data_IF_814595143838
#
_entry.id   IF_814595143838
#
_cell.length_a   1.000
_cell.length_b   1.000
_cell.length_c   1.000
_cell.angle_alpha   90.00
_cell.angle_beta   90.00
_cell.angle_gamma   90.00
#
_symmetry.space_group_name_H-M   'P 1'
#
loop_
_entity.id
_entity.type
_entity.pdbx_description
1 polymer ?
#
# COMPACT_ATOMS: atom_id res chain seq x y z
N UNK A 1 -6.00 -16.55 -19.28
CA UNK A 1 -6.60 -15.45 -19.08
C UNK A 1 -7.24 -15.18 -17.66
N UNK A 2 -6.97 -15.74 -16.83
CA UNK A 2 -7.13 -15.11 -15.54
C UNK A 2 -6.27 -14.43 -14.67
N UNK A 3 -4.99 -15.05 -15.13
CA UNK A 3 -3.55 -14.37 -14.67
C UNK A 3 -3.31 -12.83 -15.14
N UNK A 4 -3.97 -12.53 -16.31
CA UNK A 4 -4.02 -10.63 -16.55
C UNK A 4 -4.83 -9.90 -15.95
N UNK A 5 -5.78 -10.77 -15.43
CA UNK A 5 -6.96 -9.77 -14.74
C UNK A 5 -6.12 -9.13 -13.33
N UNK A 6 -4.81 -10.17 -12.58
CA UNK A 6 -4.30 -9.82 -11.12
C UNK A 6 -3.78 -8.77 -11.24
N UNK A 7 -2.62 -8.66 -12.27
CA UNK A 7 -1.77 -7.62 -12.79
C UNK A 7 -2.53 -6.51 -13.28
N UNK A 8 -3.70 -6.47 -13.54
CA UNK A 8 -4.31 -5.05 -14.06
C UNK A 8 -5.04 -4.60 -12.73
N UNK A 9 -5.15 -5.19 -11.45
CA UNK A 9 -5.72 -4.79 -10.68
C UNK A 9 -4.96 -4.17 -9.45
N UNK A 10 -3.50 -4.84 -9.54
CA UNK A 10 -2.38 -4.34 -8.90
C UNK A 10 -2.13 -2.76 -9.11
N UNK A 11 -2.06 -2.38 -9.53
CA UNK A 11 -1.76 -0.95 -9.88
C UNK A 11 -2.88 0.21 -9.07
N UNK A 12 -4.14 -0.47 -9.13
CA UNK A 12 -5.25 0.15 -8.60
C UNK A 12 -5.47 0.10 -6.96
N UNK A 13 -5.10 -1.57 -6.86
CA UNK A 13 -5.44 -1.43 -5.12
C UNK A 13 -3.79 -0.69 -4.61
N UNK A 14 -2.76 -0.74 -5.11
CA UNK A 14 -1.68 -0.25 -4.84
C UNK A 14 -1.67 1.17 -4.52
N UNK A 15 -2.02 1.70 -5.56
CA UNK A 15 -2.56 3.60 -5.08
C UNK A 15 -3.66 3.62 -4.12
N UNK A 16 -5.31 2.98 -4.09
CA UNK A 16 -5.83 2.83 -3.10
C UNK A 16 -4.66 2.53 -2.25
N UNK A 17 -4.45 1.71 -0.99
CA UNK A 17 -3.45 1.61 -0.38
C UNK A 17 -2.27 2.42 -0.18
N UNK A 18 -1.83 3.25 -1.04
CA UNK A 18 -0.67 3.89 -0.42
C UNK A 18 -1.43 5.48 -0.16
N UNK A 19 -2.39 5.82 -0.77
CA UNK A 19 -3.33 7.15 -0.53
C UNK A 19 -4.01 6.97 0.96
N UNK A 20 -4.46 5.30 1.19
CA UNK A 20 -4.94 4.99 2.48
C UNK A 20 -4.09 5.23 4.00
N UNK A 21 -3.10 5.29 3.40
CA UNK A 21 -1.40 5.46 4.27
C UNK A 21 -1.03 6.62 4.60
N UNK A 22 -1.17 7.54 3.33
CA UNK A 22 -0.42 9.02 3.24
C UNK A 22 -1.64 9.57 4.17
N UNK A 23 -2.94 9.85 3.79
CA UNK A 23 -3.89 10.82 4.09
C UNK A 23 -4.45 10.31 5.19
N UNK A 24 -4.93 11.60 6.16
CA UNK A 24 -5.40 11.27 6.92
C UNK A 24 -7.30 10.87 6.76
N UNK A 25 -8.02 10.03 7.38
CA UNK A 25 -9.17 9.83 7.07
C UNK A 25 -10.25 11.10 6.66
N UNK A 26 -9.92 12.04 7.46
CA UNK A 26 -10.80 13.05 7.54
C UNK A 26 -10.58 13.98 6.02
N UNK A 27 -9.32 13.89 5.51
CA UNK A 27 -9.17 14.31 4.06
C UNK A 27 -9.94 14.38 3.32
N UNK A 28 -10.77 15.63 2.37
CA UNK A 28 -11.87 15.35 1.44
C UNK A 28 -11.71 14.88 0.77
N UNK A 29 -9.93 14.11 -0.03
CA UNK A 29 -9.72 13.31 -0.74
C UNK A 29 -10.12 12.22 -0.63
N UNK A 30 -10.12 11.36 0.50
CA UNK A 30 -10.40 10.65 0.76
C UNK A 30 -11.94 9.91 1.18
N UNK A 31 -12.74 11.19 1.05
CA UNK A 31 -14.42 10.62 1.04
C UNK A 31 -14.84 9.72 -0.14
N UNK A 32 -14.85 10.30 -1.38
CA UNK A 32 -15.07 8.82 -2.38
C UNK A 32 -14.59 7.90 -2.13
N UNK A 33 -13.06 7.75 -1.69
CA UNK A 33 -12.70 6.39 -1.66
C UNK A 33 -13.59 5.59 0.00
N UNK A 34 -13.60 6.20 1.24
CA UNK A 34 -14.56 5.51 2.17
C UNK A 34 -16.12 5.17 1.02
N UNK A 35 -16.72 6.07 0.53
CA UNK A 35 -17.74 5.56 -0.18
C UNK A 35 -18.06 4.57 -1.16
N UNK A 36 -16.92 4.52 -1.81
CA UNK A 36 -16.14 3.13 -2.81
C UNK A 36 -15.67 1.91 -2.34
N UNK A 37 -15.41 2.03 -0.96
CA UNK A 37 -15.34 1.09 -0.14
C UNK A 37 -16.57 0.55 0.83
N UNK A 38 -17.17 1.36 1.20
CA UNK A 38 -18.42 1.03 1.84
C UNK A 38 -19.23 0.10 0.77
N UNK A 39 -19.23 0.24 -0.66
CA UNK A 39 -20.13 -0.22 -1.25
C UNK A 39 -19.48 -1.68 -1.73
N UNK A 40 -18.56 -2.34 -1.07
CA UNK A 40 -18.01 -3.38 -1.07
C UNK A 40 -17.33 -3.56 -2.71
N UNK A 41 -16.73 -2.74 -2.99
CA UNK A 41 -15.99 -2.31 -4.30
C UNK A 41 -14.38 -3.05 -4.21
N UNK A 42 -13.99 -3.09 -3.17
CA UNK A 42 -12.75 -3.59 -2.74
C UNK A 42 -12.61 -5.18 -2.98
N UNK A 43 -13.80 -5.97 -2.25
CA UNK A 43 -13.81 -7.26 -2.63
C UNK A 43 -14.20 -7.55 -4.10
N UNK A 44 -15.13 -7.29 -4.94
CA UNK A 44 -14.83 -7.39 -6.49
C UNK A 44 -13.69 -7.03 -7.27
N UNK A 45 -12.59 -6.25 -7.07
CA UNK A 45 -11.22 -5.60 -7.34
C UNK A 45 -10.26 -6.79 -6.85
N UNK A 46 -10.52 -7.48 -5.77
CA UNK A 46 -9.61 -7.89 -4.72
C UNK A 46 -9.59 -9.35 -5.85
N UNK A 47 -8.07 -9.92 -6.36
CA UNK A 47 -7.76 -10.79 -6.87
C UNK A 47 -7.18 -12.22 -6.81
N UNK A 48 -7.05 -11.86 -5.61
CA UNK A 48 -6.83 -13.22 -4.87
C UNK A 48 -7.72 -13.87 -4.04
N UNK A 49 -7.03 -15.47 -3.91
CA UNK A 49 -8.20 -16.27 -3.39
C UNK A 49 -8.38 -15.81 -1.42
N UNK A 50 -9.43 -15.55 -1.53
CA UNK A 50 -9.65 -15.26 0.24
C UNK A 50 -9.97 -16.38 1.34
N UNK A 51 -9.38 -16.53 1.62
CA UNK A 51 -9.08 -17.88 3.13
C UNK A 51 -10.13 -16.49 4.55
N UNK A 52 -10.38 -17.39 5.43
CA UNK A 52 -11.05 -16.84 5.74
C UNK A 52 -10.34 -15.38 6.69
N UNK A 53 -8.93 -15.37 6.54
CA UNK A 53 -9.04 -13.81 7.57
C UNK A 53 -8.36 -13.16 6.55
N UNK A 54 -8.17 -12.78 4.83
CA UNK A 54 -8.43 -12.27 3.82
C UNK A 54 -9.83 -12.00 3.72
N UNK A 55 -10.93 -12.27 4.24
CA UNK A 55 -12.49 -11.91 3.96
C UNK A 55 -12.53 -11.27 4.96
N UNK A 56 -11.99 -11.57 5.97
CA UNK A 56 -11.91 -10.94 7.46
C UNK A 56 -11.59 -9.40 7.27
N UNK A 57 -10.50 -8.84 6.59
CA UNK A 57 -9.79 -8.03 6.55
C UNK A 57 -10.20 -6.90 5.75
N UNK A 58 -10.64 -7.61 4.37
CA UNK A 58 -12.09 -7.44 3.22
C UNK A 58 -13.12 -6.45 3.93
N UNK A 59 -13.47 -7.47 5.02
CA UNK A 59 -14.98 -6.94 5.83
C UNK A 59 -14.80 -5.93 6.09
N UNK A 60 -13.57 -6.13 6.98
CA UNK A 60 -13.09 -4.74 8.07
C UNK A 60 -12.60 -3.35 7.29
N UNK A 61 -12.18 -3.58 6.39
CA UNK A 61 -11.85 -2.32 5.68
C UNK A 61 -13.20 -2.08 4.72
N UNK A 62 -14.43 -2.44 4.58
CA UNK A 62 -15.02 -2.35 3.52
C UNK A 62 -16.50 -1.91 4.58
N UNK A 63 -16.41 -2.39 5.65
CA UNK A 63 -16.88 -1.45 7.29
C UNK A 63 -17.44 -0.50 6.81
N UNK A 64 -18.50 0.44 7.16
CA UNK A 64 -18.79 1.82 7.83
C UNK A 64 -18.31 2.09 8.98
N UNK A 65 -17.48 3.39 9.45
CA UNK A 65 -16.55 3.54 10.58
C UNK A 65 -16.56 5.12 10.74
N UNK A 66 -16.82 5.93 11.88
CA UNK A 66 -16.86 7.07 12.17
C UNK A 66 -15.32 7.98 11.85
N UNK A 67 -15.04 8.58 10.75
CA UNK A 67 -14.34 9.08 10.63
C UNK A 67 -13.43 9.28 11.65
N UNK A 68 -13.85 10.65 12.50
CA UNK A 68 -13.16 11.19 13.42
C UNK A 68 -12.57 9.95 14.21
N UNK A 69 -13.51 8.97 14.97
CA UNK A 69 -13.03 7.95 15.80
C UNK A 69 -11.25 7.13 15.02
N UNK A 70 -11.62 7.40 13.64
CA UNK A 70 -10.18 6.61 12.57
C UNK A 70 -9.26 7.45 12.59
N UNK A 71 -10.00 8.52 12.60
CA UNK A 71 -8.59 9.79 12.42
C UNK A 71 -8.13 9.38 13.95
N UNK A 72 -8.39 9.85 15.00
CA UNK A 72 -7.62 9.21 16.10
C UNK A 72 -6.73 8.53 16.10
N UNK A 73 -7.44 7.26 15.61
CA UNK A 73 -6.36 5.96 15.15
C UNK A 73 -5.29 6.63 14.37
N UNK A 74 -5.26 7.26 13.39
CA UNK A 74 -4.38 7.79 12.34
C UNK A 74 -3.42 8.32 12.94
N UNK A 75 -3.95 9.58 13.80
CA UNK A 75 -2.90 10.14 14.75
C UNK A 75 -1.55 9.52 15.71
N UNK A 76 -2.68 8.33 16.15
CA UNK A 76 -2.12 7.70 17.52
C UNK A 76 -1.08 6.64 16.60
N UNK A 77 -1.14 6.01 15.46
CA UNK A 77 -0.18 5.61 14.56
C UNK A 77 0.83 5.93 13.60
N UNK A 78 0.39 7.01 13.10
CA UNK A 78 1.29 7.67 12.23
C UNK A 78 1.77 9.29 12.52
N UNK A 79 0.96 9.66 13.49
CA UNK A 79 0.77 11.58 13.67
C UNK A 79 2.22 11.50 13.97
N UNK A 80 2.34 12.82 14.48
CA UNK A 80 4.00 13.43 14.63
C UNK A 80 4.53 12.61 15.54
N UNK A 81 3.70 12.55 16.55
CA UNK A 81 4.38 11.63 18.03
C UNK A 81 3.64 9.82 17.89
N UNK A 82 3.34 9.84 16.67
CA UNK A 82 2.88 8.13 16.36
C UNK A 82 4.00 7.19 16.81
N UNK A 83 2.63 6.25 17.19
CA UNK A 83 3.98 4.72 17.45
C UNK A 83 4.37 3.80 16.09
N UNK A 84 4.01 4.14 15.44
CA UNK A 84 5.04 3.83 13.74
C UNK A 84 5.64 5.07 12.96
N UNK A 85 6.80 4.99 12.62
CA UNK A 85 7.28 6.09 11.71
C UNK A 85 7.12 5.33 10.16
N UNK A 86 6.51 6.82 10.25
CA UNK A 86 6.10 6.20 8.43
C UNK A 86 7.68 6.58 7.17
N UNK A 87 7.96 6.83 7.97
CA UNK A 87 9.53 7.66 6.83
C UNK A 87 10.28 5.91 6.70
N UNK A 88 10.56 5.80 5.42
CA UNK A 88 11.32 4.80 4.55
C UNK A 88 12.86 4.93 5.21
N UNK A 89 13.18 5.61 5.72
CA UNK A 89 14.71 5.81 6.44
C UNK A 89 14.40 5.60 7.80
N UNK A 90 13.73 5.36 8.18
CA UNK A 90 13.32 4.77 9.66
C UNK A 90 13.58 3.28 9.43
N UNK A 91 13.42 2.52 8.38
CA UNK A 91 13.66 0.82 7.82
C UNK A 91 14.77 0.56 7.12
N UNK A 92 15.71 1.71 7.09
CA UNK A 92 17.05 1.64 6.21
C UNK A 92 16.80 2.01 5.24
N UNK A 93 16.44 2.42 4.78
CA UNK A 93 15.65 2.46 3.05
C UNK A 93 16.74 3.52 2.64
N UNK A 94 17.61 4.10 1.14
CA UNK A 94 17.94 5.10 1.79
C UNK A 94 16.94 6.33 0.68
N UNK A 95 16.95 7.46 1.41
CA UNK A 95 15.80 8.29 0.61
C UNK A 95 16.35 8.68 -1.20
N UNK A 96 17.69 9.04 -0.99
CA UNK A 96 18.43 9.16 -2.20
C UNK A 96 18.56 8.58 -3.31
N UNK A 97 18.56 7.40 -2.75
CA UNK A 97 18.83 5.82 -3.61
C UNK A 97 16.90 5.85 -4.40
N UNK A 98 16.34 6.36 -3.31
CA UNK A 98 14.81 6.09 -4.06
C UNK A 98 14.29 6.97 -4.88
N UNK A 99 15.16 7.95 -4.53
CA UNK A 99 14.71 9.73 -5.09
C UNK A 99 15.43 9.07 -6.63
N UNK A 100 16.33 8.71 -6.93
CA UNK A 100 17.29 8.87 -8.01
C UNK A 100 16.96 7.58 -9.00
N UNK A 101 16.15 6.70 -8.07
CA UNK A 101 15.44 5.10 -8.85
C UNK A 101 14.01 6.23 -9.83
N UNK A 102 13.41 6.54 -8.88
CA UNK A 102 12.14 7.78 -9.32
C UNK A 102 12.88 8.54 -10.88
N UNK A 103 13.43 9.55 -10.50
CA UNK A 103 13.99 10.44 -11.23
C UNK A 103 14.46 9.69 -12.44
N UNK A 104 15.55 8.83 -12.55
CA UNK A 104 15.62 7.67 -13.94
C UNK A 104 14.62 7.49 -14.75
N UNK A 105 13.41 7.12 -14.01
CA UNK A 105 12.57 6.73 -14.96
C UNK A 105 11.57 7.52 -15.02
N UNK A 106 11.85 9.35 -14.88
CA UNK A 106 10.56 10.12 -15.32
C UNK A 106 9.32 10.26 -14.28
N UNK A 107 9.38 9.20 -13.49
CA UNK A 107 8.58 9.75 -12.09
C UNK A 107 8.13 10.98 -11.87
N UNK A 108 7.18 11.65 -11.49
CA UNK A 108 6.79 12.78 -11.33
C UNK A 108 7.43 13.01 -9.93
N UNK A 109 7.86 14.43 -9.62
CA UNK A 109 8.16 15.37 -8.14
C UNK A 109 7.41 14.70 -7.20
N UNK A 110 7.47 13.93 -6.07
CA UNK A 110 7.19 13.64 -4.56
C UNK A 110 7.53 14.78 -3.05
N UNK A 111 6.23 15.44 -2.66
CA UNK A 111 6.47 16.05 -1.78
C UNK A 111 7.09 15.75 -0.62
N UNK A 112 6.46 14.46 -0.42
CA UNK A 112 7.35 13.72 0.64
C UNK A 112 7.66 12.12 0.33
N UNK A 113 8.75 11.81 -0.30
CA UNK A 113 9.43 10.93 -0.81
C UNK A 113 10.14 10.01 0.29
N UNK A 114 9.83 10.70 1.95
CA UNK A 114 10.51 9.72 2.64
C UNK A 114 9.53 9.06 3.71
N UNK A 115 7.86 8.83 2.72
CA UNK A 115 7.13 8.10 2.97
C UNK A 115 6.73 6.70 2.48
N UNK A 116 6.29 5.73 3.61
CA UNK A 116 6.08 4.51 3.06
C UNK A 116 5.02 4.07 1.99
N UNK A 117 3.81 5.18 2.18
CA UNK A 117 3.47 5.24 0.62
C UNK A 117 3.60 5.90 -0.36
N UNK A 118 4.90 6.42 -0.26
CA UNK A 118 5.56 6.40 -2.06
C UNK A 118 5.96 5.18 -2.68
N UNK A 119 6.33 4.37 -1.69
CA UNK A 119 6.82 3.30 -2.70
C UNK A 119 5.62 2.46 -3.13
N UNK A 120 4.24 2.60 -2.50
CA UNK A 120 3.10 1.96 -3.25
C UNK A 120 2.58 2.48 -4.55
N UNK A 121 2.62 3.54 -4.17
CA UNK A 121 2.82 5.05 -5.54
C UNK A 121 2.92 4.55 -6.35
N UNK A 122 4.64 4.48 -6.60
CA UNK A 122 5.63 4.14 -7.36
C UNK A 122 5.31 2.80 -7.77
N UNK A 123 4.70 1.98 -7.63
CA UNK A 123 4.69 0.32 -7.72
C UNK A 123 3.53 0.32 -8.98
N UNK A 124 2.21 1.01 -8.25
CA UNK A 124 0.99 1.73 -9.09
C UNK A 124 1.70 2.25 -10.68
N UNK A 125 2.68 3.40 -10.20
CA UNK A 125 2.75 4.19 -11.79
C UNK A 125 3.71 3.32 -12.60
N UNK A 126 5.00 2.82 -11.89
CA UNK A 126 5.34 1.50 -12.92
C UNK A 126 4.62 0.67 -13.20
N UNK A 127 3.77 0.32 -12.86
CA UNK A 127 3.16 -0.72 -13.35
C UNK A 127 1.98 0.08 -14.72
N UNK A 128 1.49 1.23 -14.48
CA UNK A 128 1.10 1.91 -15.28
C UNK A 128 1.15 2.07 -16.64
N UNK A 129 2.89 2.73 -16.38
CA UNK A 129 3.50 3.57 -17.44
C UNK A 129 4.98 3.23 -17.91
N UNK A 130 5.30 2.12 -17.15
CA UNK A 130 7.12 1.34 -17.67
C UNK A 130 6.52 -0.12 -18.01
N UNK A 131 7.33 -0.11 -19.60
CA UNK A 131 7.24 -1.21 -19.99
C UNK A 131 8.31 -2.33 -19.70
N UNK A 132 8.76 -2.00 -18.86
CA UNK A 132 9.61 -2.70 -17.63
C UNK A 132 9.71 -3.28 -16.58
N UNK A 133 9.86 -5.18 -16.89
CA UNK A 133 9.78 -5.83 -15.61
C UNK A 133 11.11 -5.39 -15.15
N UNK A 134 12.15 -5.40 -14.92
CA UNK A 134 13.13 -5.01 -14.52
C UNK A 134 13.12 -3.88 -13.13
N UNK A 135 12.27 -2.85 -13.69
CA UNK A 135 11.93 -1.51 -12.83
C UNK A 135 11.50 -1.86 -11.97
N UNK A 136 9.94 -3.11 -11.71
CA UNK A 136 9.16 -3.09 -10.71
C UNK A 136 9.76 -4.25 -9.99
N UNK A 137 10.43 -5.54 -10.83
CA UNK A 137 11.62 -6.16 -9.59
C UNK A 137 12.66 -5.33 -9.04
N UNK A 138 13.49 -4.30 -9.25
CA UNK A 138 14.03 -3.36 -8.56
C UNK A 138 13.46 -2.42 -7.64
N UNK A 139 12.44 -2.54 -7.77
CA UNK A 139 11.58 -1.38 -6.65
C UNK A 139 11.63 -2.59 -5.71
N UNK A 140 10.73 -3.88 -6.28
CA UNK A 140 10.18 -4.73 -4.81
C UNK A 140 11.37 -5.17 -3.84
N UNK A 141 12.58 -5.31 -4.61
CA UNK A 141 13.84 -5.99 -4.08
C UNK A 141 14.54 -5.18 -2.98
N UNK A 142 14.74 -3.51 -4.03
CA UNK A 142 15.45 -2.67 -2.89
C UNK A 142 15.06 -2.14 -2.06
N UNK A 143 13.88 -1.60 -2.11
CA UNK A 143 12.91 -0.84 -1.17
C UNK A 143 11.65 -1.14 -0.88
N UNK A 144 10.53 -1.78 -2.15
CA UNK A 144 9.40 -1.96 -0.88
C UNK A 144 9.29 -2.98 -0.34
N UNK A 145 9.50 -4.43 -0.49
CA UNK A 145 9.86 -5.48 0.40
C UNK A 145 10.62 -5.05 1.36
N UNK A 146 11.99 -4.88 1.40
CA UNK A 146 12.60 -4.64 2.83
C UNK A 146 12.05 -3.34 4.05
N UNK A 147 10.81 -2.61 3.17
CA UNK A 147 10.54 -1.72 4.24
C UNK A 147 9.44 -2.20 4.61
N UNK A 148 8.33 -2.59 3.95
CA UNK A 148 7.16 -2.89 3.96
C UNK A 148 7.37 -4.71 4.90
N UNK A 149 8.56 -5.22 5.23
CA UNK A 149 8.18 -6.64 6.18
C UNK A 149 8.33 -5.75 7.80
N UNK A 150 9.24 -4.50 7.53
CA UNK A 150 9.04 -3.82 8.96
C UNK A 150 7.89 -3.27 9.28
N UNK A 151 7.28 -2.01 8.21
CA UNK A 151 6.16 -1.51 8.48
C UNK A 151 4.71 -2.04 8.69
N UNK A 152 4.82 -3.07 7.92
CA UNK A 152 3.10 -3.36 7.80
C UNK A 152 3.15 -4.30 9.29
N UNK A 153 3.86 -5.00 10.29
CA UNK A 153 4.55 -5.73 10.97
C UNK A 153 4.05 -4.84 12.00
N UNK A 154 4.72 -3.52 12.02
CA UNK A 154 4.25 -2.56 13.15
C UNK A 154 2.71 -2.23 12.97
N UNK A 155 2.08 -1.14 12.35
CA UNK A 155 0.91 -1.45 11.79
C UNK A 155 0.18 -2.72 12.69
N UNK A 156 0.33 -3.62 12.18
CA UNK A 156 -0.20 -5.21 12.64
C UNK A 156 -0.52 -4.82 14.19
N UNK A 157 0.72 -4.82 14.48
CA UNK A 157 1.12 -4.79 16.48
C UNK A 157 0.59 -3.68 17.14
N UNK A 158 0.52 -2.24 16.39
CA UNK A 158 0.15 -1.30 16.85
C UNK A 158 -1.26 -0.54 16.82
N UNK A 159 -1.87 -1.44 15.66
CA UNK A 159 -3.09 -0.80 15.76
C UNK A 159 -4.16 -1.39 16.39
N UNK A 160 -4.94 -0.28 16.96
CA UNK A 160 -5.64 -1.11 18.28
C UNK A 160 -7.44 -1.02 17.69
N UNK A 161 -7.65 -0.48 16.57
CA UNK A 161 -8.92 -0.73 15.81
C UNK A 161 -8.69 -1.66 14.02
N UNK A 162 -9.61 -2.29 13.54
CA UNK A 162 -9.79 -3.27 12.53
C UNK A 162 -9.02 -2.80 11.20
N UNK A 163 -9.51 -1.22 11.04
CA UNK A 163 -9.35 -0.70 9.75
C UNK A 163 -7.85 -0.55 9.33
N UNK A 164 -6.31 -0.23 10.00
CA UNK A 164 -5.20 -0.22 9.86
C UNK A 164 -4.31 -1.68 10.15
N UNK A 165 -4.84 -2.13 10.83
CA UNK A 165 -4.68 -3.71 10.94
C UNK A 165 -4.79 -4.50 9.49
N UNK A 166 -6.02 -4.42 9.17
CA UNK A 166 -6.44 -4.98 7.62
C UNK A 166 -5.53 -4.43 6.62
N UNK A 167 -5.92 -3.25 6.42
CA UNK A 167 -5.40 -2.13 5.42
C UNK A 167 -3.70 -2.87 5.72
N UNK A 168 -2.46 -2.64 6.23
CA UNK A 168 -1.77 -3.91 6.47
C UNK A 168 -1.53 -5.28 6.26
N UNK A 169 -2.39 -5.75 6.62
CA UNK A 169 -2.50 -7.47 6.17
C UNK A 169 -2.82 -7.40 4.81
N UNK A 170 -3.94 -6.57 4.54
CA UNK A 170 -4.00 -6.68 3.36
C UNK A 170 -2.79 -6.04 1.87
N UNK A 171 -2.05 -5.10 2.47
CA UNK A 171 -1.35 -4.81 1.71
C UNK A 171 0.08 -5.73 1.67
N UNK A 172 0.15 -6.32 2.64
CA UNK A 172 1.16 -7.73 2.78
C UNK A 172 1.09 -8.09 1.63
N UNK A 173 -0.19 -9.15 1.80
CA UNK A 173 -0.97 -10.45 0.49
C UNK A 173 -0.78 -9.47 -0.55
N UNK A 174 -1.08 -8.56 -0.79
CA UNK A 174 -0.86 -8.01 -2.41
C UNK A 174 0.49 -7.79 -2.22
N UNK A 175 1.19 -7.34 -2.14
CA UNK A 175 2.55 -7.31 -1.95
C UNK A 175 3.55 -8.74 -2.32
N UNK A 176 2.87 -10.09 -0.98
CA UNK A 176 3.28 -11.04 -1.60
C UNK A 176 3.43 -12.02 -2.50
N UNK A 177 1.81 -11.65 -3.44
CA UNK A 177 1.49 -12.15 -4.57
C UNK A 177 2.29 -11.94 -5.78
N UNK A 178 2.51 -10.13 -5.76
CA UNK A 178 3.22 -9.61 -7.07
C UNK A 178 4.65 -9.67 -7.15
N UNK A 179 5.25 -9.74 -5.74
CA UNK A 179 6.45 -10.63 -5.66
C UNK A 179 6.76 -12.03 -5.96
N UNK A 180 5.84 -12.97 -6.01
CA UNK A 180 5.96 -14.55 -6.74
C UNK A 180 5.49 -14.42 -8.44
N UNK A 181 4.72 -13.31 -8.57
CA UNK A 181 4.74 -13.50 -9.95
C UNK A 181 5.96 -12.47 -10.42
N UNK A 182 6.54 -11.61 -10.14
CA UNK A 182 7.90 -11.08 -10.19
C UNK A 182 8.97 -11.97 -10.79
N UNK A 183 9.15 -12.82 -9.79
CA UNK A 183 9.51 -14.10 -9.59
C UNK A 183 9.58 -14.75 -11.03
N UNK A 184 8.49 -15.44 -11.05
CA UNK A 184 7.95 -16.64 -12.22
C UNK A 184 8.24 -15.43 -13.62
N UNK A 185 8.21 -14.69 -13.54
CA UNK A 185 8.52 -13.76 -14.81
C UNK A 185 10.02 -13.56 -15.27
N UNK A 186 10.99 -13.48 -13.90
CA UNK A 186 12.47 -13.61 -14.03
C UNK A 186 12.69 -14.57 -14.82
N UNK A 187 12.02 -15.95 -15.05
CA UNK A 187 12.55 -17.36 -15.39
C UNK A 187 12.45 -17.46 -16.78
#
# INVERSE_FOLDING_TARGET
>A
MQENLQLNNFSLISRLFGNLFYRQPTDPILSGVFAWLNQGNLSQVWALNEDNDSQKALDSLQMAIDLTLLDREYQKLFGESGNVATEISAYGISVEEFHDFRQVRGLPEAENIDHFAMLLLTASWLEDNADSLSAQQELFERFLLPCAAKFLVKVETQATLPFYRSLAYLTREILSAMADELDSEAL
#
